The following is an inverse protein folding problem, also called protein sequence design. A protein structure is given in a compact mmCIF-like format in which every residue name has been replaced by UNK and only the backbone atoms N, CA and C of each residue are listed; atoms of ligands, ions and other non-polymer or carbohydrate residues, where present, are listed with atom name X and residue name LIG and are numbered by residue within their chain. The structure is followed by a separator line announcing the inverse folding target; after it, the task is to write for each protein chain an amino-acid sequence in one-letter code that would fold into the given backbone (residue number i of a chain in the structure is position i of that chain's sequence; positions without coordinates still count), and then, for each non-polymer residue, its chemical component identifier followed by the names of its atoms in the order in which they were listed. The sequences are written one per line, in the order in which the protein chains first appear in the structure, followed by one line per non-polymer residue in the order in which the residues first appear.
data_IF_191215512225
#
_entry.id   IF_191215512225
#
_cell.length_a   1.000
_cell.length_b   1.000
_cell.length_c   1.000
_cell.angle_alpha   90.00
_cell.angle_beta   90.00
_cell.angle_gamma   90.00
#
_symmetry.space_group_name_H-M   'P 1'
#
loop_
_entity.id
_entity.type
_entity.pdbx_description
1 polymer ?
#
# COMPACT_ATOMS: atom_id res chain seq x y z
N UNK A 1 -40.34 -39.20 73.54
CA UNK A 1 -40.33 -40.11 72.91
C UNK A 1 -39.70 -40.21 71.58
N UNK A 2 -38.58 -40.27 71.82
CA UNK A 2 -37.78 -40.06 70.23
C UNK A 2 -37.52 -41.52 69.57
N UNK A 3 -38.37 -41.54 68.03
CA UNK A 3 -38.15 -42.60 67.10
C UNK A 3 -37.44 -42.39 66.55
N UNK A 4 -35.92 -43.19 66.30
CA UNK A 4 -35.69 -43.28 64.93
C UNK A 4 -35.93 -44.17 63.78
N UNK A 5 -35.03 -43.46 62.62
CA UNK A 5 -35.25 -43.78 61.40
C UNK A 5 -33.93 -44.16 61.13
N UNK A 6 -33.63 -45.58 59.75
CA UNK A 6 -33.14 -46.07 59.71
C UNK A 6 -32.25 -45.18 58.71
N UNK A 7 -30.70 -45.61 58.10
CA UNK A 7 -30.28 -44.64 57.01
C UNK A 7 -30.32 -44.92 55.76
N UNK A 8 -30.65 -44.62 54.41
CA UNK A 8 -30.95 -44.71 53.20
C UNK A 8 -29.54 -45.24 52.74
N UNK A 9 -29.08 -46.20 51.91
CA UNK A 9 -27.79 -46.63 51.00
C UNK A 9 -28.04 -45.79 49.70
N UNK A 10 -27.47 -44.80 49.52
CA UNK A 10 -27.31 -43.72 48.27
C UNK A 10 -26.48 -45.15 46.98
N UNK A 11 -27.02 -45.69 46.05
CA UNK A 11 -26.49 -46.05 44.75
C UNK A 11 -25.90 -45.46 44.48
N UNK A 12 -24.78 -45.17 43.82
CA UNK A 12 -24.44 -44.37 43.23
C UNK A 12 -24.20 -45.24 41.81
N UNK A 13 -24.88 -45.04 40.33
CA UNK A 13 -25.00 -45.32 39.11
C UNK A 13 -24.59 -44.42 38.53
N UNK A 14 -22.73 -45.11 37.88
CA UNK A 14 -21.61 -44.06 37.33
C UNK A 14 -22.47 -43.70 35.84
N UNK A 15 -22.72 -42.61 35.41
CA UNK A 15 -23.18 -43.09 33.97
C UNK A 15 -22.13 -42.63 33.00
N UNK A 16 -21.35 -43.03 32.28
CA UNK A 16 -20.09 -42.84 32.00
C UNK A 16 -20.95 -41.78 30.44
N UNK A 17 -20.82 -40.66 30.21
CA UNK A 17 -21.03 -39.78 28.85
C UNK A 17 -20.13 -40.28 27.89
N UNK A 18 -20.29 -41.31 26.85
CA UNK A 18 -19.42 -41.36 25.69
C UNK A 18 -19.75 -40.04 25.00
N UNK A 19 -18.74 -38.82 25.23
CA UNK A 19 -18.65 -37.47 24.62
C UNK A 19 -18.07 -38.51 23.04
N UNK A 20 -18.69 -38.71 22.00
CA UNK A 20 -18.62 -39.26 20.95
C UNK A 20 -18.39 -37.54 19.64
N UNK A 21 -16.73 -37.53 19.53
CA UNK A 21 -16.07 -36.54 18.90
C UNK A 21 -16.89 -36.38 17.88
N UNK A 22 -17.59 -35.25 17.33
CA UNK A 22 -18.41 -34.75 15.96
C UNK A 22 -17.37 -34.44 15.60
N UNK A 23 -16.61 -34.98 14.98
CA UNK A 23 -15.46 -34.24 13.71
C UNK A 23 -16.28 -33.46 12.66
N UNK A 24 -16.69 -32.32 12.88
CA UNK A 24 -16.81 -31.53 11.48
C UNK A 24 -16.12 -31.65 10.70
N UNK A 25 -16.86 -31.95 9.56
CA UNK A 25 -16.16 -31.74 8.42
C UNK A 25 -14.75 -30.85 8.04
N UNK A 26 -13.96 -30.82 8.46
CA UNK A 26 -13.67 -29.88 7.25
C UNK A 26 -13.92 -29.75 6.05
N UNK A 27 -14.67 -28.05 5.64
CA UNK A 27 -14.90 -28.00 4.33
C UNK A 27 -13.82 -28.41 3.59
N UNK A 28 -13.89 -29.04 2.54
CA UNK A 28 -12.29 -29.63 1.44
C UNK A 28 -12.29 -27.90 0.63
N UNK A 29 -10.75 -27.37 1.17
CA UNK A 29 -10.77 -26.22 0.61
C UNK A 29 -10.27 -26.53 -0.68
N UNK A 30 -11.05 -26.02 -1.44
CA UNK A 30 -11.37 -25.98 -3.21
C UNK A 30 -9.42 -25.33 -3.57
N UNK A 31 -9.09 -26.98 -4.16
CA UNK A 31 -7.67 -26.72 -4.82
C UNK A 31 -7.71 -26.55 -5.88
N UNK A 32 -7.53 -25.23 -6.53
CA UNK A 32 -7.14 -24.48 -7.55
C UNK A 32 -6.04 -24.77 -8.38
N UNK A 33 -5.44 -25.44 -9.83
CA UNK A 33 -4.61 -25.47 -10.25
C UNK A 33 -4.44 -24.39 -11.50
N UNK A 34 -4.01 -23.48 -11.95
CA UNK A 34 -3.47 -22.87 -12.89
C UNK A 34 -2.47 -23.26 -13.87
N UNK A 35 -2.40 -23.93 -15.03
CA UNK A 35 -1.32 -24.77 -15.61
C UNK A 35 -1.01 -24.63 -17.27
N UNK A 36 0.26 -24.60 -17.41
CA UNK A 36 0.36 -24.26 -19.00
C UNK A 36 1.29 -22.93 -19.34
N UNK A 37 0.92 -21.93 -18.65
CA UNK A 37 0.60 -20.27 -18.91
C UNK A 37 2.47 -20.30 -18.61
N UNK A 38 2.85 -19.00 -19.05
CA UNK A 38 4.09 -18.80 -18.56
C UNK A 38 3.69 -17.92 -17.16
N UNK A 39 4.42 -18.49 -16.06
CA UNK A 39 4.67 -17.68 -15.08
C UNK A 39 5.50 -17.03 -14.89
N UNK A 40 5.27 -15.48 -14.03
CA UNK A 40 6.06 -14.70 -13.55
C UNK A 40 5.78 -14.95 -12.03
N UNK A 41 6.98 -15.18 -11.71
CA UNK A 41 7.21 -15.49 -10.38
C UNK A 41 6.75 -14.09 -9.43
N UNK A 42 7.65 -13.18 -9.64
CA UNK A 42 7.85 -11.89 -9.09
C UNK A 42 9.48 -11.59 -8.90
N UNK A 43 10.40 -12.76 -9.24
CA UNK A 43 11.85 -12.89 -9.10
C UNK A 43 12.52 -13.74 -10.43
N UNK A 44 11.67 -14.37 -11.15
CA UNK A 44 11.56 -15.60 -12.37
C UNK A 44 11.01 -15.60 -13.29
N UNK A 45 11.06 -16.42 -14.11
CA UNK A 45 9.98 -16.70 -15.24
C UNK A 45 10.56 -18.44 -15.30
N UNK A 46 8.87 -18.83 -15.22
CA UNK A 46 8.40 -20.49 -15.66
C UNK A 46 7.64 -20.26 -16.82
N UNK A 47 8.17 -20.88 -18.07
CA UNK A 47 7.52 -21.11 -19.12
C UNK A 47 6.81 -22.66 -18.95
N UNK A 48 5.14 -23.12 -19.25
CA UNK A 48 4.65 -23.96 -19.54
C UNK A 48 4.39 -23.75 -17.93
N UNK A 49 4.24 -22.85 -16.99
CA UNK A 49 4.11 -23.45 -15.37
C UNK A 49 2.85 -23.75 -15.30
N UNK A 50 3.11 -24.15 -13.60
CA UNK A 50 1.77 -24.36 -13.00
C UNK A 50 1.69 -24.06 -11.76
N UNK A 51 0.77 -22.87 -11.42
CA UNK A 51 0.48 -22.72 -10.14
C UNK A 51 -0.27 -22.99 -8.94
N UNK A 52 0.00 -23.72 -8.18
CA UNK A 52 -1.54 -24.61 -7.04
C UNK A 52 -2.04 -23.70 -5.73
N UNK A 53 -2.82 -23.46 -5.72
CA UNK A 53 -3.45 -22.42 -4.42
C UNK A 53 -4.61 -23.44 -3.76
N UNK A 54 -4.73 -23.30 -2.58
CA UNK A 54 -5.79 -23.77 -1.43
C UNK A 54 -5.80 -23.01 -0.20
N UNK A 55 -6.83 -22.93 0.19
CA UNK A 55 -7.15 -22.34 1.47
C UNK A 55 -6.35 -20.81 1.39
N UNK A 56 -6.04 -20.19 0.73
CA UNK A 56 -5.82 -18.58 0.30
C UNK A 56 -4.35 -18.25 0.19
N UNK A 57 -3.57 -19.60 -0.17
CA UNK A 57 -2.50 -19.43 -0.20
C UNK A 57 -1.76 -20.30 -1.21
N UNK A 58 -0.58 -19.59 -1.61
CA UNK A 58 0.05 -20.89 -2.60
C UNK A 58 0.68 -21.92 -2.04
N UNK A 59 0.28 -23.39 -2.27
CA UNK A 59 0.74 -24.73 -2.63
C UNK A 59 2.05 -24.76 -2.58
N UNK A 60 2.14 -24.65 -4.15
CA UNK A 60 3.34 -25.11 -5.45
C UNK A 60 3.16 -24.41 -6.30
N UNK A 61 4.49 -24.03 -7.09
CA UNK A 61 4.88 -23.27 -8.36
C UNK A 61 5.98 -23.90 -9.29
N UNK A 62 5.78 -24.44 -10.52
CA UNK A 62 6.63 -25.09 -10.98
C UNK A 62 6.40 -25.68 -12.07
N UNK A 63 7.17 -26.73 -12.77
CA UNK A 63 6.38 -27.01 -13.85
C UNK A 63 5.57 -28.69 -14.08
N UNK A 64 5.02 -28.92 -13.21
CA UNK A 64 4.23 -29.83 -12.23
C UNK A 64 3.07 -29.92 -13.19
N UNK A 65 2.27 -31.23 -12.86
CA UNK A 65 0.66 -31.37 -12.87
C UNK A 65 0.18 -30.79 -11.96
N UNK A 66 -1.06 -30.66 -12.50
CA UNK A 66 -2.12 -30.35 -11.34
C UNK A 66 -2.54 -31.72 -10.68
N UNK A 67 -2.63 -31.15 -9.32
CA UNK A 67 -2.78 -32.64 -8.10
C UNK A 67 -4.38 -32.94 -8.70
N UNK A 68 -4.25 -34.32 -8.55
CA UNK A 68 -6.03 -35.12 -8.30
C UNK A 68 -6.52 -33.93 -7.44
N UNK A 69 -7.81 -34.09 -8.15
CA UNK A 69 -9.03 -33.40 -7.46
C UNK A 69 -8.91 -31.90 -7.32
N UNK A 70 -7.96 -31.34 -8.00
CA UNK A 70 -8.03 -29.88 -8.28
C UNK A 70 -8.91 -29.41 -9.14
N UNK A 71 -9.43 -27.59 -9.63
CA UNK A 71 -10.23 -26.89 -9.93
C UNK A 71 -8.80 -26.78 -11.16
N UNK A 72 -9.18 -27.21 -12.47
CA UNK A 72 -8.02 -26.73 -13.52
C UNK A 72 -8.17 -25.34 -14.05
N UNK A 73 -7.38 -24.73 -14.36
CA UNK A 73 -7.62 -23.33 -15.22
C UNK A 73 -6.56 -23.63 -16.11
N UNK A 74 -7.02 -23.55 -17.31
CA UNK A 74 -5.90 -23.60 -18.46
C UNK A 74 -5.48 -22.39 -18.20
N UNK A 75 -4.21 -22.07 -18.65
CA UNK A 75 -3.40 -20.69 -19.31
C UNK A 75 -2.59 -20.65 -20.11
N UNK A 76 -2.50 -21.79 -21.22
CA UNK A 76 -2.05 -22.07 -22.56
C UNK A 76 -1.75 -20.93 -23.17
N UNK A 77 -0.71 -20.04 -23.83
CA UNK A 77 -0.83 -18.86 -24.35
C UNK A 77 -0.93 -17.87 -23.39
N UNK A 78 -1.24 -18.07 -21.98
CA UNK A 78 -1.73 -16.68 -20.90
C UNK A 78 0.10 -16.56 -20.27
N UNK A 79 -0.10 -15.47 -19.93
CA UNK A 79 0.85 -15.16 -18.67
C UNK A 79 0.49 -15.14 -17.18
N UNK A 80 0.66 -15.69 -16.29
CA UNK A 80 0.37 -15.49 -14.90
C UNK A 80 1.24 -15.19 -14.32
N UNK A 81 0.60 -13.98 -13.21
CA UNK A 81 1.71 -13.44 -12.50
C UNK A 81 1.11 -12.97 -11.36
N UNK A 82 2.39 -12.88 -10.33
CA UNK A 82 1.70 -12.18 -8.76
C UNK A 82 1.07 -11.12 -8.75
N UNK A 83 -0.19 -10.41 -8.26
CA UNK A 83 -1.34 -9.90 -8.25
C UNK A 83 -0.27 -8.45 -7.74
N UNK A 84 -0.46 -7.23 -8.30
CA UNK A 84 0.31 -6.49 -8.26
C UNK A 84 0.20 -5.23 -6.93
N UNK A 85 0.91 -4.74 -6.39
CA UNK A 85 0.78 -3.98 -5.16
C UNK A 85 1.12 -2.00 -5.49
N UNK A 86 0.06 -1.44 -5.41
CA UNK A 86 -0.14 0.13 -5.72
C UNK A 86 0.41 0.25 -4.38
N UNK A 87 1.38 0.92 -4.47
CA UNK A 87 2.37 1.79 -3.33
C UNK A 87 2.12 3.38 -3.65
N UNK A 88 1.84 4.08 -2.54
CA UNK A 88 1.88 5.45 -2.44
C UNK A 88 0.50 5.99 -3.04
N UNK A 89 -1.00 5.06 -2.58
CA UNK A 89 -2.21 5.19 -2.85
C UNK A 89 -2.97 5.67 -2.00
N UNK A 90 -4.04 6.13 -2.31
CA UNK A 90 -5.11 6.70 -1.75
C UNK A 90 -6.29 5.73 -2.24
N UNK A 91 -6.27 4.52 -2.43
CA UNK A 91 -7.22 3.66 -2.74
C UNK A 91 -7.91 3.15 -1.64
N UNK A 92 -9.27 2.92 -1.51
CA UNK A 92 -10.59 3.02 -0.30
C UNK A 92 -10.27 4.30 0.98
N UNK A 93 -9.73 5.18 0.86
CA UNK A 93 -9.23 6.28 1.57
C UNK A 93 -9.95 7.68 0.51
N UNK A 94 -10.24 7.71 -0.48
CA UNK A 94 -10.60 8.35 -1.07
C UNK A 94 -11.53 8.32 -2.50
N UNK A 95 -12.36 8.71 -2.81
CA UNK A 95 -13.26 8.87 -3.53
C UNK A 95 -13.52 9.79 -5.05
N UNK A 96 -13.03 10.64 -4.49
CA UNK A 96 -12.84 11.91 -5.73
C UNK A 96 -11.88 12.75 -5.07
N UNK A 97 -10.80 13.07 -5.68
CA UNK A 97 -9.83 13.94 -5.05
C UNK A 97 -10.45 15.05 -4.92
N UNK A 98 -11.05 15.54 -5.99
CA UNK A 98 -11.25 17.47 -5.81
C UNK A 98 -12.62 17.49 -4.80
N UNK A 99 -12.79 16.18 -4.24
CA UNK A 99 -14.43 16.58 -3.51
C UNK A 99 -14.02 16.07 -1.95
N UNK A 100 -13.69 17.22 -1.27
CA UNK A 100 -12.89 17.64 0.26
C UNK A 100 -13.66 16.07 1.03
N UNK A 101 -15.23 16.20 1.34
CA UNK A 101 -16.03 15.35 1.68
C UNK A 101 -15.82 13.73 1.60
N UNK A 102 -15.21 13.35 0.34
CA UNK A 102 -14.67 12.26 0.24
C UNK A 102 -13.53 11.87 0.04
N UNK A 103 -12.71 12.07 0.85
CA UNK A 103 -11.28 12.40 1.20
C UNK A 103 -10.86 12.03 2.91
N UNK A 104 -10.86 11.40 3.12
CA UNK A 104 -10.76 10.94 4.24
C UNK A 104 -8.61 10.31 4.74
N UNK A 105 -7.97 10.63 3.59
CA UNK A 105 -6.62 10.60 3.33
C UNK A 105 -5.72 12.22 4.09
N UNK A 106 -6.54 12.91 4.52
CA UNK A 106 -6.16 14.28 4.78
C UNK A 106 -6.65 14.52 6.24
N UNK A 107 -5.35 15.01 6.83
CA UNK A 107 -5.84 16.08 8.19
C UNK A 107 -5.70 16.85 8.30
N UNK A 108 -6.46 18.40 8.73
CA UNK A 108 -6.21 19.89 8.25
C UNK A 108 -5.80 20.00 9.95
N UNK A 109 -6.24 19.27 10.97
CA UNK A 109 -6.30 19.71 12.23
C UNK A 109 -4.85 19.89 12.93
N UNK A 110 -4.64 20.97 13.50
CA UNK A 110 -3.15 22.07 14.28
C UNK A 110 -2.84 20.87 15.47
N UNK A 111 -3.83 20.02 15.79
CA UNK A 111 -3.34 19.16 17.48
C UNK A 111 -3.43 17.83 16.88
N UNK A 112 -3.28 17.18 15.31
CA UNK A 112 -3.14 15.63 15.40
C UNK A 112 -2.01 16.13 14.28
N UNK A 113 -1.06 15.65 13.98
CA UNK A 113 -0.23 15.15 12.54
C UNK A 113 0.24 13.66 12.65
N UNK A 114 1.17 13.19 13.36
CA UNK A 114 1.69 12.04 13.67
C UNK A 114 1.10 11.17 13.65
N UNK A 115 -0.03 11.14 14.67
CA UNK A 115 -1.04 10.61 15.18
C UNK A 115 -1.98 9.68 14.36
N UNK A 116 -2.43 11.12 12.83
CA UNK A 116 -3.27 10.41 12.14
C UNK A 116 -3.10 9.17 11.52
N UNK A 117 -4.02 8.17 11.58
CA UNK A 117 -4.03 7.01 11.34
C UNK A 117 -5.10 6.79 10.05
N UNK A 118 -4.55 6.84 8.54
CA UNK A 118 -5.53 6.52 7.46
C UNK A 118 -6.05 4.80 7.45
N UNK A 119 -5.74 4.19 8.49
CA UNK A 119 -7.20 2.87 8.56
C UNK A 119 -7.83 2.90 9.19
N UNK A 120 -8.28 4.44 9.61
CA UNK A 120 -10.03 4.64 10.25
C UNK A 120 -10.33 4.69 9.03
N UNK A 121 -10.25 5.44 8.33
CA UNK A 121 -10.98 6.38 7.04
C UNK A 121 -10.89 5.34 5.76
N UNK A 122 -10.71 4.34 5.72
CA UNK A 122 -11.13 2.68 4.95
C UNK A 122 -12.45 2.31 4.81
N UNK A 123 -12.94 2.64 3.32
CA UNK A 123 -14.02 2.18 2.74
C UNK A 123 -13.88 1.20 1.95
N UNK A 124 -14.31 -0.15 2.68
CA UNK A 124 -14.39 -1.37 1.43
C UNK A 124 -14.91 -1.57 0.30
N UNK A 125 -16.19 -0.39 0.30
CA UNK A 125 -16.96 -0.18 -0.68
C UNK A 125 -16.85 0.71 -2.09
N UNK A 126 -15.46 1.33 -1.39
CA UNK A 126 -14.82 1.71 -2.44
C UNK A 126 -14.93 1.67 -4.17
N UNK A 127 -15.97 2.48 -4.74
CA UNK A 127 -15.68 2.62 -6.13
C UNK A 127 -14.49 2.49 -7.32
N UNK A 128 -13.35 2.93 -6.54
CA UNK A 128 -12.08 2.72 -7.08
C UNK A 128 -11.21 1.70 -6.76
N UNK A 129 -11.66 0.31 -6.05
CA UNK A 129 -11.10 -0.82 -5.52
C UNK A 129 -11.40 -1.62 -6.92
N UNK A 130 -12.65 -1.90 -6.98
CA UNK A 130 -12.40 -2.38 -8.71
C UNK A 130 -12.10 -2.44 -9.62
N UNK A 131 -11.91 -0.56 -10.17
CA UNK A 131 -10.74 0.33 -10.92
C UNK A 131 -9.70 -0.40 -10.73
N UNK A 132 -9.41 -0.71 -9.52
CA UNK A 132 -7.58 -0.65 -9.40
C UNK A 132 -7.43 -2.40 -9.98
N UNK A 133 -8.14 -3.56 -9.48
CA UNK A 133 -8.35 -4.72 -9.47
C UNK A 133 -8.23 -5.17 -10.94
N UNK A 134 -9.22 -4.20 -12.06
CA UNK A 134 -8.83 -4.57 -13.57
C UNK A 134 -7.67 -3.83 -13.62
N UNK A 135 -6.70 -3.33 -12.91
CA UNK A 135 -5.55 -3.22 -13.55
C UNK A 135 -4.33 -4.08 -13.11
N UNK A 136 -5.15 -5.51 -12.38
CA UNK A 136 -4.35 -6.44 -11.63
C UNK A 136 -3.58 -6.20 -10.31
N UNK A 137 -4.37 -5.14 -9.70
CA UNK A 137 -3.71 -4.90 -8.16
C UNK A 137 -4.53 -5.16 -7.54
N UNK A 138 -3.83 -6.00 -6.14
CA UNK A 138 -4.75 -6.75 -5.55
C UNK A 138 -4.27 -6.65 -4.43
N UNK A 139 -3.29 -5.53 -3.81
CA UNK A 139 -2.69 -4.75 -2.62
C UNK A 139 -2.66 -3.28 -2.98
N UNK A 140 -2.83 -2.73 -1.74
CA UNK A 140 -1.83 -1.43 -1.69
C UNK A 140 -1.74 -0.77 -0.24
N UNK A 141 -0.86 -0.29 -0.65
CA UNK A 141 0.07 0.53 0.60
C UNK A 141 -0.95 2.00 0.66
N UNK A 142 -1.72 2.46 1.58
CA UNK A 142 -2.24 3.65 1.35
C UNK A 142 -1.93 4.35 2.24
N UNK A 143 -1.62 5.59 1.66
CA UNK A 143 -0.73 7.04 2.59
C UNK A 143 -1.59 8.16 2.54
N UNK A 144 -1.30 8.41 4.03
CA UNK A 144 -2.11 9.78 4.08
C UNK A 144 -1.60 11.46 2.93
N UNK A 145 -2.02 11.80 2.84
CA UNK A 145 -2.07 12.68 1.61
C UNK A 145 -1.27 13.93 3.14
N UNK A 146 -0.47 14.43 2.34
CA UNK A 146 0.79 15.67 2.88
C UNK A 146 -0.17 17.06 2.44
N UNK A 147 -0.34 17.93 3.91
CA UNK A 147 -0.59 19.50 3.22
C UNK A 147 0.53 19.98 2.63
N UNK A 148 -0.11 20.23 1.58
CA UNK A 148 1.13 21.17 0.42
C UNK A 148 1.91 19.94 -0.50
N UNK A 149 1.47 18.79 -0.67
CA UNK A 149 1.84 18.22 -1.78
C UNK A 149 0.55 18.25 -2.95
N UNK A 150 0.97 19.11 -4.03
CA UNK A 150 -0.04 19.49 -4.84
C UNK A 150 0.00 18.76 -5.99
N UNK A 151 -1.01 17.33 -5.73
CA UNK A 151 -1.31 16.80 -6.77
C UNK A 151 -2.58 16.94 -6.96
N UNK A 152 -2.87 18.08 -6.86
CA UNK A 152 -4.72 18.75 -7.21
C UNK A 152 -4.28 20.28 -7.90
N UNK A 153 -5.10 20.71 -8.70
CA UNK A 153 -5.40 22.12 -8.70
C UNK A 153 -6.05 22.63 -7.67
N UNK A 154 -5.51 23.12 -6.33
CA UNK A 154 -5.82 23.92 -5.19
C UNK A 154 -6.41 25.21 -5.97
N UNK A 155 -7.80 25.23 -6.44
CA UNK A 155 -8.67 26.86 -6.14
C UNK A 155 -8.16 27.50 -4.71
N UNK A 156 -7.50 28.87 -4.68
CA UNK A 156 -6.68 29.24 -3.70
C UNK A 156 -8.38 29.59 -2.96
N UNK A 157 -9.48 29.11 -2.89
CA UNK A 157 -10.66 29.14 -2.56
C UNK A 157 -10.49 28.44 -1.66
N UNK A 158 -9.57 27.26 -1.05
CA UNK A 158 -9.76 26.69 0.09
C UNK A 158 -8.88 26.95 1.48
N UNK A 159 -8.36 28.04 1.00
CA UNK A 159 -7.85 28.81 2.30
C UNK A 159 -8.39 29.28 3.32
N UNK A 160 -10.02 29.99 2.82
CA UNK A 160 -10.84 30.68 3.11
C UNK A 160 -11.46 30.05 4.83
N UNK A 161 -10.83 29.23 5.11
CA UNK A 161 -11.55 28.58 6.82
C UNK A 161 -10.55 28.78 7.32
N UNK A 162 -8.94 29.67 7.46
CA UNK A 162 -8.12 30.06 8.17
C UNK A 162 -8.58 30.92 9.20
N UNK A 163 -9.41 31.01 10.00
CA UNK A 163 -10.04 32.19 10.50
C UNK A 163 -8.56 33.01 11.71
N UNK A 164 -8.54 34.33 11.42
CA UNK A 164 -7.83 34.98 12.15
C UNK A 164 -7.19 34.54 13.81
N UNK A 165 -6.52 33.78 13.78
CA UNK A 165 -5.90 32.63 15.11
C UNK A 165 -5.20 32.02 14.94
N UNK A 166 -3.91 32.75 15.01
CA UNK A 166 -2.20 32.09 14.67
C UNK A 166 -1.90 31.48 14.21
N UNK A 167 -1.03 31.43 13.49
CA UNK A 167 -0.39 30.86 12.30
C UNK A 167 -0.08 29.45 13.13
N UNK A 168 -0.75 28.65 13.50
CA UNK A 168 -0.33 26.91 13.58
C UNK A 168 -0.14 26.57 12.27
N UNK A 169 1.57 26.10 11.67
CA UNK A 169 2.11 25.54 10.65
C UNK A 169 1.57 24.18 10.68
N UNK A 170 0.46 23.58 9.43
CA UNK A 170 0.36 22.24 9.78
C UNK A 170 2.06 21.13 10.03
N UNK A 171 1.08 20.10 11.21
CA UNK A 171 2.43 19.12 11.33
C UNK A 171 3.87 18.65 10.14
N UNK A 172 4.79 18.60 10.73
CA UNK A 172 5.71 18.08 9.46
C UNK A 172 5.43 16.57 9.22
N UNK A 173 4.66 16.18 10.14
CA UNK A 173 3.71 14.40 9.52
C UNK A 173 2.55 14.66 8.96
N UNK A 174 2.47 14.00 7.99
CA UNK A 174 1.42 13.96 7.59
C UNK A 174 -0.02 12.65 8.25
N UNK A 175 0.94 11.85 8.67
CA UNK A 175 0.37 10.44 9.48
C UNK A 175 0.97 9.33 9.48
N UNK A 176 0.20 8.11 9.61
CA UNK A 176 0.45 6.92 9.28
C UNK A 176 -0.14 6.29 8.29
N UNK A 177 0.77 5.18 7.57
CA UNK A 177 0.33 4.50 6.40
C UNK A 177 -0.15 3.01 6.66
N UNK A 178 -1.23 2.41 5.88
CA UNK A 178 -1.94 1.08 6.31
C UNK A 178 -2.01 0.19 4.67
N UNK A 179 -1.80 -0.92 5.13
CA UNK A 179 -1.74 -1.83 4.13
C UNK A 179 -3.13 -2.63 3.83
N UNK A 180 -3.27 -2.62 2.60
CA UNK A 180 -5.25 -2.95 2.34
C UNK A 180 -5.13 -4.43 0.92
N UNK A 181 -6.26 -5.19 1.02
CA UNK A 181 -6.23 -5.88 0.22
C UNK A 181 -7.26 -5.79 -0.85
N UNK A 182 -7.38 -5.82 -1.87
CA UNK A 182 -8.63 -5.74 -2.91
C UNK A 182 -9.78 -6.83 -3.10
N UNK A 183 -9.74 -7.35 -2.48
CA UNK A 183 -10.81 -8.55 -2.58
C UNK A 183 -12.05 -7.78 -1.89
N UNK A 184 -13.23 -8.27 -2.63
CA UNK A 184 -14.74 -8.13 -2.33
C UNK A 184 -15.12 -7.95 -0.65
N UNK A 185 -15.51 -7.34 -0.45
CA UNK A 185 -15.42 -7.50 1.42
C UNK A 185 -15.44 -6.61 2.12
N UNK A 186 -16.08 -6.72 3.39
CA UNK A 186 -16.06 -5.85 4.69
C UNK A 186 -14.49 -5.51 5.09
N UNK A 187 -13.84 -6.39 5.22
CA UNK A 187 -12.74 -6.43 6.44
C UNK A 187 -11.59 -5.88 4.55
N UNK A 188 -10.85 -5.11 4.52
CA UNK A 188 -9.88 -5.03 3.57
C UNK A 188 -8.64 -4.49 3.82
N UNK A 189 -8.55 -4.34 5.43
CA UNK A 189 -7.45 -4.02 5.99
C UNK A 189 -6.27 -5.02 6.37
N UNK A 190 -5.43 -4.99 6.04
CA UNK A 190 -4.25 -6.11 6.03
C UNK A 190 -3.30 -5.63 7.27
N UNK A 191 -2.85 -4.68 7.53
CA UNK A 191 -1.82 -4.07 8.57
C UNK A 191 -1.80 -2.71 8.35
N UNK A 192 -2.37 -2.34 9.78
CA UNK A 192 -2.07 -0.63 10.27
C UNK A 192 -0.92 -0.25 10.13
N UNK A 193 -0.72 1.28 10.10
CA UNK A 193 0.94 1.75 10.85
C UNK A 193 1.81 0.82 10.22
N UNK A 194 2.13 0.97 8.87
CA UNK A 194 3.35 0.24 8.62
C UNK A 194 4.38 1.24 8.41
N UNK A 195 4.03 2.80 7.91
CA UNK A 195 4.88 3.85 7.90
C UNK A 195 4.30 4.91 8.67
N UNK A 196 5.10 5.81 8.47
CA UNK A 196 5.12 7.44 8.93
C UNK A 196 5.52 8.45 7.59
N UNK A 197 4.49 9.31 7.05
CA UNK A 197 4.85 9.89 6.06
C UNK A 197 4.86 11.49 6.07
N UNK A 198 6.39 12.33 6.14
CA UNK A 198 6.70 13.50 6.37
C UNK A 198 7.27 14.07 4.95
N UNK A 199 6.94 15.02 4.52
CA UNK A 199 7.74 15.90 3.19
C UNK A 199 8.95 16.54 3.66
N UNK A 200 10.09 16.44 2.79
CA UNK A 200 11.23 17.54 3.01
C UNK A 200 10.94 18.32 1.28
N UNK A 201 12.60 18.82 1.18
CA UNK A 201 12.59 19.54 0.28
C UNK A 201 11.45 20.89 -0.14
N UNK A 202 10.76 21.57 -0.82
CA UNK A 202 10.31 22.44 -0.98
C UNK A 202 8.63 22.49 0.43
N UNK A 203 8.17 21.26 -0.77
CA UNK A 203 6.83 20.87 0.80
C UNK A 203 7.04 21.04 2.32
N UNK A 204 8.41 20.12 2.93
CA UNK A 204 8.96 20.43 3.85
C UNK A 204 9.75 21.42 4.27
N UNK A 205 9.85 22.34 3.60
CA UNK A 205 10.62 23.87 3.84
C UNK A 205 9.40 24.74 4.02
N UNK A 206 8.12 24.62 3.08
CA UNK A 206 7.12 25.24 3.18
C UNK A 206 6.64 25.56 4.92
N UNK A 207 6.35 23.73 5.39
CA UNK A 207 5.92 24.00 6.70
C UNK A 207 6.71 24.32 8.09
N UNK A 208 7.98 24.55 7.66
CA UNK A 208 9.25 24.80 7.99
C UNK A 208 9.63 26.38 8.15
N UNK A 209 8.27 27.11 8.05
CA UNK A 209 9.02 29.13 7.57
C UNK A 209 9.50 28.92 6.67
N UNK A 210 9.86 28.43 5.33
CA UNK A 210 10.11 28.99 4.31
C UNK A 210 11.43 28.18 3.61
N UNK A 211 12.27 27.29 4.63
CA UNK A 211 13.79 27.04 4.63
C UNK A 211 14.12 25.47 4.91
N UNK A 212 14.85 24.84 4.12
CA UNK A 212 15.32 23.21 4.17
C UNK A 212 15.96 22.93 4.98
N UNK A 213 16.75 24.42 5.49
CA UNK A 213 17.85 24.46 7.08
C UNK A 213 16.71 24.39 7.85
N UNK A 214 15.84 25.13 8.03
CA UNK A 214 14.20 24.89 9.01
C UNK A 214 13.86 23.41 9.15
N UNK A 215 13.62 23.23 7.87
CA UNK A 215 12.72 21.91 7.66
C UNK A 215 13.80 20.91 8.64
N UNK A 216 15.36 20.82 8.55
CA UNK A 216 16.24 19.95 8.93
C UNK A 216 16.26 19.72 10.50
N UNK A 217 15.98 21.55 11.20
CA UNK A 217 16.16 21.61 12.25
C UNK A 217 15.24 21.08 13.22
N UNK A 218 13.68 21.10 12.72
CA UNK A 218 12.31 21.37 12.88
C UNK A 218 12.41 19.24 13.25
N UNK A 219 12.87 18.56 12.24
CA UNK A 219 13.12 17.42 12.08
C UNK A 219 13.79 16.89 13.39
N UNK A 220 15.30 17.20 13.80
CA UNK A 220 15.90 16.45 14.70
C UNK A 220 15.17 17.52 16.15
N UNK A 221 14.85 18.39 16.26
CA UNK A 221 14.46 18.75 17.37
C UNK A 221 12.97 17.95 17.70
N UNK A 222 11.86 17.60 17.27
CA UNK A 222 11.14 17.00 16.96
C UNK A 222 11.94 15.63 17.46
N UNK A 223 12.23 14.41 16.53
CA UNK A 223 13.23 13.50 16.87
C UNK A 223 13.85 13.39 18.48
N UNK A 224 14.08 14.61 18.96
CA UNK A 224 14.88 14.80 20.32
C UNK A 224 13.58 15.02 21.22
N UNK A 225 12.69 15.50 21.03
CA UNK A 225 11.35 15.17 21.88
C UNK A 225 10.56 14.13 21.94
N UNK A 226 10.53 13.60 20.96
CA UNK A 226 9.72 12.09 21.03
C UNK A 226 10.79 11.00 21.83
N UNK A 227 12.11 11.20 21.81
CA UNK A 227 13.10 10.09 22.19
C UNK A 227 13.02 10.91 23.78
N UNK A 228 12.98 12.35 24.37
CA UNK A 228 12.77 12.86 25.95
C UNK A 228 11.70 12.18 26.38
N UNK A 229 10.15 12.29 25.72
CA UNK A 229 9.12 11.61 26.13
C UNK A 229 9.23 10.22 26.17
N UNK A 230 9.52 9.33 25.35
CA UNK A 230 9.94 8.10 25.53
C UNK A 230 10.37 7.44 26.78
N UNK A 231 11.93 8.31 26.81
CA UNK A 231 12.11 8.05 27.83
C UNK A 231 11.58 8.35 29.37
N UNK A 232 10.46 9.16 29.50
CA UNK A 232 9.70 10.12 30.59
C UNK A 232 8.31 9.83 30.61
N UNK A 233 7.79 9.00 30.06
CA UNK A 233 6.57 8.88 30.08
C UNK A 233 5.71 9.16 31.14
N UNK A 234 6.48 8.49 32.43
CA UNK A 234 5.66 8.53 33.80
C UNK A 234 5.58 9.71 34.30
N UNK A 235 6.77 10.66 33.81
CA UNK A 235 7.09 12.01 34.37
C UNK A 235 5.99 12.79 33.50
N UNK A 236 6.31 12.94 31.92
CA UNK A 236 5.06 13.79 31.05
C UNK A 236 3.74 13.45 32.08
N UNK A 237 3.32 12.09 32.21
CA UNK A 237 1.88 12.03 32.50
C UNK A 237 1.91 13.21 34.10
N UNK A 238 2.08 13.25 35.14
CA UNK A 238 2.09 14.09 36.18
C UNK A 238 2.54 15.30 35.83
N UNK A 239 3.09 15.75 35.03
CA UNK A 239 2.79 17.14 34.30
C UNK A 239 4.39 17.47 34.77
N UNK A 240 5.39 17.02 35.28
CA UNK A 240 6.35 17.27 35.80
C UNK A 240 7.86 17.02 34.73
N UNK A 241 7.29 17.22 33.27
CA UNK A 241 8.15 17.38 32.46
C UNK A 241 8.04 19.00 31.36
N UNK A 242 9.15 19.48 31.00
CA UNK A 242 8.83 20.50 30.34
C UNK A 242 7.47 20.40 28.96
N UNK A 243 6.81 21.73 28.66
CA UNK A 243 5.96 21.44 27.63
C UNK A 243 6.43 21.14 26.44
N UNK A 244 6.27 20.27 25.37
CA UNK A 244 6.80 19.36 24.06
C UNK A 244 5.81 20.07 22.96
N UNK A 245 6.61 20.11 22.01
CA UNK A 245 5.89 20.88 20.80
C UNK A 245 4.43 19.67 20.43
N UNK A 246 4.69 18.70 20.12
CA UNK A 246 3.47 17.78 19.46
C UNK A 246 2.70 17.38 20.84
N UNK A 247 1.09 17.08 20.45
CA UNK A 247 0.49 16.10 21.13
C UNK A 247 0.96 15.08 21.60
N UNK A 248 0.14 14.40 22.65
CA UNK A 248 0.47 13.20 23.25
C UNK A 248 0.43 12.08 22.48
N UNK A 249 -0.36 11.92 21.44
CA UNK A 249 -1.03 10.85 20.34
C UNK A 249 0.35 11.19 19.69
N UNK A 250 0.89 12.66 18.94
CA UNK A 250 1.83 12.45 18.23
C UNK A 250 3.09 11.94 18.86
N UNK A 251 3.47 12.18 19.83
CA UNK A 251 4.68 11.52 20.26
C UNK A 251 4.37 9.64 20.25
N UNK A 252 3.41 9.41 20.92
CA UNK A 252 3.43 7.97 20.84
C UNK A 252 3.57 7.60 19.78
N UNK A 253 2.85 7.98 18.24
CA UNK A 253 2.80 7.40 17.37
C UNK A 253 4.51 7.77 16.35
N UNK A 254 4.96 8.91 17.22
CA UNK A 254 6.40 8.90 16.40
C UNK A 254 7.34 8.00 17.52
N UNK A 255 7.62 7.48 18.58
CA UNK A 255 8.30 6.55 19.17
C UNK A 255 9.02 5.31 18.34
N UNK A 256 7.62 4.50 17.55
CA UNK A 256 8.41 3.96 16.80
C UNK A 256 9.39 3.88 15.63
N UNK A 257 9.03 4.92 14.93
CA UNK A 257 10.23 6.14 14.47
C UNK A 257 11.60 6.00 14.60
N UNK A 258 11.45 7.18 15.60
CA UNK A 258 12.68 7.40 16.44
C UNK A 258 13.26 6.24 17.12
N UNK A 259 12.82 5.10 17.23
CA UNK A 259 13.40 3.93 17.64
C UNK A 259 13.87 2.92 16.15
N UNK A 260 13.57 3.21 15.27
CA UNK A 260 14.08 3.10 13.73
C UNK A 260 13.08 1.31 13.81
N UNK A 261 12.06 1.15 14.58
CA UNK A 261 11.08 -0.03 13.89
C UNK A 261 9.99 0.39 13.31
N UNK A 262 9.64 1.61 12.51
CA UNK A 262 8.45 1.80 11.60
C UNK A 262 9.74 2.60 10.52
N UNK A 263 8.90 2.56 9.69
CA UNK A 263 9.86 2.96 8.42
C UNK A 263 9.47 4.53 8.36
N UNK A 264 10.12 5.67 7.46
CA UNK A 264 9.32 6.72 7.17
C UNK A 264 9.63 7.13 6.34
N UNK A 265 8.57 7.28 5.47
CA UNK A 265 8.57 7.76 3.68
C UNK A 265 8.89 9.34 3.65
N UNK A 266 9.81 9.63 3.20
CA UNK A 266 10.04 11.34 2.91
C UNK A 266 10.03 11.66 1.57
N UNK A 267 8.98 12.31 1.28
CA UNK A 267 9.10 12.39 -0.03
C UNK A 267 10.08 13.95 -0.49
N UNK A 268 10.96 13.49 -1.26
CA UNK A 268 11.85 14.33 -1.91
C UNK A 268 12.27 14.20 -3.29
N UNK A 269 13.30 14.82 -3.99
CA UNK A 269 13.09 14.87 -5.51
C UNK A 269 14.57 15.10 -6.09
N UNK A 270 15.03 16.44 -5.16
CA UNK A 270 16.17 16.95 -5.37
C UNK A 270 17.86 16.17 -4.61
N UNK A 271 18.15 15.90 -5.66
CA UNK A 271 19.77 15.37 -5.31
C UNK A 271 20.28 15.48 -4.09
N UNK A 272 20.93 17.29 -3.43
CA UNK A 272 21.26 17.55 -2.91
C UNK A 272 20.61 17.15 -1.31
N UNK A 273 19.13 17.30 -1.50
CA UNK A 273 18.58 17.03 -0.86
C UNK A 273 18.14 15.69 0.10
N UNK A 274 17.99 15.25 -1.00
CA UNK A 274 18.17 13.36 -0.75
C UNK A 274 19.69 12.96 -0.54
N UNK A 275 20.74 13.57 -0.57
CA UNK A 275 22.06 13.26 0.52
C UNK A 275 22.08 14.04 2.11
N UNK A 276 20.70 15.18 1.96
CA UNK A 276 20.63 15.72 3.57
C UNK A 276 19.88 14.54 4.12
N UNK A 277 18.92 13.71 3.70
CA UNK A 277 17.91 13.03 4.38
C UNK A 277 18.63 11.62 4.84
N UNK A 278 19.46 11.44 3.60
CA UNK A 278 20.41 10.42 3.93
C UNK A 278 21.14 10.16 5.14
N UNK A 279 21.98 11.28 5.09
CA UNK A 279 22.26 11.80 6.39
C UNK A 279 22.01 12.33 7.67
N UNK A 280 20.95 12.36 7.61
CA UNK A 280 19.71 12.32 8.42
C UNK A 280 18.94 11.28 9.16
N UNK A 281 19.21 10.10 8.26
CA UNK A 281 18.87 8.91 8.69
C UNK A 281 19.50 8.02 8.96
N UNK A 282 21.13 8.53 8.72
CA UNK A 282 22.49 7.59 9.23
C UNK A 282 22.41 8.26 11.09
N UNK A 283 22.43 9.58 11.25
CA UNK A 283 22.79 9.99 12.23
C UNK A 283 21.63 10.08 13.39
N UNK A 284 20.03 9.79 12.69
CA UNK A 284 19.18 9.93 13.92
C UNK A 284 18.71 8.28 13.61
N UNK A 285 19.54 6.95 13.06
CA UNK A 285 19.09 5.22 13.57
C UNK A 285 18.00 5.20 12.96
N UNK A 286 17.25 6.43 11.37
CA UNK A 286 15.99 5.88 11.32
C UNK A 286 16.09 5.30 9.84
N UNK A 287 14.93 4.35 9.83
CA UNK A 287 14.31 3.53 8.85
C UNK A 287 13.81 4.46 7.66
N UNK A 288 15.02 4.68 6.28
CA UNK A 288 13.64 5.89 5.44
C UNK A 288 13.43 4.99 4.18
N UNK A 289 12.87 5.57 3.26
CA UNK A 289 11.51 5.35 2.54
C UNK A 289 11.75 6.52 1.95
N UNK A 290 12.48 6.80 0.22
CA UNK A 290 12.26 7.91 -0.34
C UNK A 290 11.13 7.87 -1.19
N UNK A 291 10.34 8.84 -1.39
CA UNK A 291 9.57 8.71 -2.22
C UNK A 291 9.68 10.14 -3.11
N UNK A 292 9.17 9.67 -4.36
CA UNK A 292 9.62 10.42 -5.62
C UNK A 292 11.12 10.33 -6.35
N UNK A 293 12.36 10.93 -5.70
CA UNK A 293 13.96 11.08 -5.92
C UNK A 293 13.59 10.88 -7.81
N UNK A 294 13.31 11.94 -7.98
CA UNK A 294 13.55 12.37 -9.14
C UNK A 294 15.08 12.70 -10.14
N UNK A 295 15.81 12.78 -8.97
CA UNK A 295 16.95 13.24 -9.13
C UNK A 295 18.00 12.15 -8.85
N UNK A 296 17.19 11.66 -8.08
CA UNK A 296 18.37 10.43 -7.42
C UNK A 296 19.06 9.54 -8.01
N UNK A 297 19.03 9.60 -9.65
CA UNK A 297 20.31 8.81 -10.30
C UNK A 297 21.62 9.88 -10.15
N UNK A 298 21.59 10.86 -9.97
CA UNK A 298 22.63 11.90 -9.35
C UNK A 298 23.60 11.52 -8.27
N UNK A 299 22.96 10.31 -7.59
CA UNK A 299 23.24 9.76 -6.06
C UNK A 299 23.04 8.55 -5.41
N UNK A 300 22.89 8.21 -7.03
CA UNK A 300 22.28 6.50 -7.10
C UNK A 300 23.67 5.60 -5.83
N UNK A 301 24.38 5.68 -5.76
CA UNK A 301 25.64 5.36 -5.34
C UNK A 301 25.47 5.15 -3.76
N UNK A 302 25.13 6.62 -3.32
CA UNK A 302 25.10 6.83 -2.32
C UNK A 302 23.35 5.97 -1.55
N UNK A 303 22.49 6.13 -2.36
CA UNK A 303 21.06 5.78 -1.65
C UNK A 303 21.83 4.13 -1.76
N UNK A 304 22.10 3.61 -2.60
CA UNK A 304 22.39 1.99 -2.64
C UNK A 304 23.58 1.95 -1.22
N UNK A 305 24.60 2.25 -1.27
CA UNK A 305 25.39 2.19 0.10
C UNK A 305 24.65 2.53 1.47
N UNK A 306 23.68 3.40 1.43
CA UNK A 306 22.34 3.77 2.32
C UNK A 306 21.59 2.30 2.67
N UNK A 307 21.11 1.70 1.88
CA UNK A 307 20.67 0.58 1.76
C UNK A 307 18.85 1.16 2.20
N UNK A 308 18.58 2.18 1.39
CA UNK A 308 17.25 3.06 1.36
C UNK A 308 16.56 3.01 0.34
N UNK A 309 15.65 2.31 0.09
CA UNK A 309 14.63 1.94 -1.00
C UNK A 309 13.99 3.09 -1.38
N UNK A 310 13.58 2.90 -2.83
CA UNK A 310 13.01 4.70 -3.54
C UNK A 310 11.79 4.20 -4.08
N UNK A 311 10.36 4.87 -3.47
CA UNK A 311 9.14 4.86 -4.39
C UNK A 311 9.28 6.28 -5.65
N UNK A 312 8.87 5.30 -6.74
CA UNK A 312 8.61 6.85 -7.88
C UNK A 312 8.19 6.38 -8.95
N UNK A 313 7.91 7.17 -9.28
CA UNK A 313 6.85 7.55 -10.66
C UNK A 313 7.55 8.08 -12.03
N UNK A 314 8.12 6.77 -12.88
CA UNK A 314 9.10 7.05 -13.85
C UNK A 314 8.35 8.31 -15.01
N UNK A 315 7.24 8.30 -15.22
CA UNK A 315 6.29 9.23 -15.97
C UNK A 315 6.55 10.59 -15.16
N UNK A 316 6.57 11.00 -14.51
CA UNK A 316 6.81 12.11 -13.74
C UNK A 316 8.30 12.75 -13.56
N UNK A 317 9.31 12.12 -14.38
CA UNK A 317 10.72 12.01 -14.20
C UNK A 317 10.86 13.24 -15.51
N UNK A 318 10.51 14.02 -15.35
CA UNK A 318 10.68 15.34 -16.18
C UNK A 318 11.22 16.98 -15.68
N UNK A 319 12.02 17.06 -16.26
CA UNK A 319 12.22 18.73 -15.96
C UNK A 319 11.21 19.49 -15.62
N UNK A 320 9.99 19.80 -14.60
CA UNK A 320 9.16 20.28 -14.51
C UNK A 320 9.37 21.45 -13.39
N UNK A 321 10.28 21.41 -12.55
CA UNK A 321 9.73 22.71 -11.08
C UNK A 321 11.36 22.81 -10.87
N UNK A 322 11.86 23.66 -10.21
CA UNK A 322 13.35 23.71 -9.42
C UNK A 322 13.83 22.90 -8.74
N UNK A 323 13.04 21.93 -7.82
CA UNK A 323 12.98 20.13 -7.34
C UNK A 323 13.86 19.45 -8.08
N UNK A 324 13.25 19.49 -9.88
CA UNK A 324 13.30 18.32 -10.66
C UNK A 324 13.91 19.09 -11.83
N UNK A 325 15.22 19.75 -11.56
CA UNK A 325 16.08 20.31 -12.59
C UNK A 325 16.65 19.21 -13.47
N UNK A 326 16.84 18.32 -12.82
CA UNK A 326 17.64 16.95 -13.69
C UNK A 326 17.57 16.12 -13.65
N UNK A 327 15.77 15.87 -13.64
CA UNK A 327 14.70 15.31 -13.78
C UNK A 327 14.79 14.20 -15.20
N UNK A 328 15.17 12.76 -15.06
CA UNK A 328 15.17 12.00 -16.45
C UNK A 328 14.43 10.59 -16.41
N UNK A 329 13.82 10.24 -17.84
CA UNK A 329 13.12 9.12 -17.86
C UNK A 329 14.20 7.66 -17.49
N UNK A 330 15.63 7.53 -17.27
CA UNK A 330 16.22 6.49 -16.96
C UNK A 330 16.71 6.97 -15.50
N UNK A 331 15.72 7.56 -14.72
CA UNK A 331 15.91 7.16 -13.47
C UNK A 331 15.88 5.99 -12.11
N UNK A 332 14.31 5.38 -12.92
CA UNK A 332 14.31 4.18 -12.43
C UNK A 332 15.75 3.01 -12.85
N UNK A 333 16.24 3.26 -14.16
CA UNK A 333 16.81 1.98 -14.59
C UNK A 333 18.97 2.30 -13.98
N UNK A 334 18.94 3.86 -13.80
CA UNK A 334 20.01 3.95 -13.01
C UNK A 334 19.91 3.66 -11.57
N UNK A 335 19.32 3.94 -11.08
CA UNK A 335 18.71 3.38 -9.36
C UNK A 335 18.79 1.59 -9.18
N UNK A 336 18.16 0.91 -10.21
CA UNK A 336 18.25 -0.01 -10.40
C UNK A 336 19.70 -0.65 -10.50
N UNK A 337 20.45 -0.31 -11.53
CA UNK A 337 21.39 -0.57 -11.82
C UNK A 337 22.73 -0.25 -10.37
N UNK A 338 22.64 0.89 -9.85
CA UNK A 338 23.54 0.86 -8.27
C UNK A 338 22.98 -0.32 -7.70
N UNK A 339 21.71 -0.80 -7.90
CA UNK A 339 21.56 -2.02 -6.68
C UNK A 339 20.69 -1.22 -5.64
N UNK A 340 19.75 -0.31 -5.72
CA UNK A 340 18.62 0.46 -5.31
C UNK A 340 17.12 -0.28 -5.40
N UNK A 341 16.69 -0.65 -4.12
CA UNK A 341 15.75 -1.34 -4.37
C UNK A 341 14.35 -0.68 -4.59
N UNK A 342 13.60 -0.33 -5.87
CA UNK A 342 13.03 0.34 -6.29
C UNK A 342 11.79 -0.57 -6.39
N UNK A 343 10.55 0.55 -5.85
CA UNK A 343 8.98 0.10 -5.97
C UNK A 343 8.52 1.58 -7.29
N UNK A 344 7.05 1.22 -7.96
CA UNK A 344 6.75 1.75 -9.11
C UNK A 344 5.69 2.44 -8.48
N UNK A 345 5.01 3.43 -8.37
CA UNK A 345 3.93 4.06 -8.12
C UNK A 345 3.06 4.06 -9.73
N UNK A 346 2.05 4.31 -9.16
CA UNK A 346 0.71 4.66 -10.46
C UNK A 346 0.62 5.95 -10.29
N UNK A 347 -0.23 6.96 -11.30
CA UNK A 347 -0.54 8.21 -11.52
C UNK A 347 -0.45 8.62 -10.08
N UNK A 348 0.43 10.15 -9.71
CA UNK A 348 0.11 10.98 -8.21
C UNK A 348 -1.46 11.45 -9.00
N UNK A 349 -2.00 12.22 -7.77
CA UNK A 349 -3.39 13.26 -8.04
C UNK A 349 -4.18 12.56 -8.64
N UNK A 350 -4.30 10.71 -8.65
CA UNK A 350 -5.67 10.68 -9.18
C UNK A 350 -5.70 9.11 -8.41
N UNK A 351 -6.58 9.15 -7.49
CA UNK A 351 -6.92 7.54 -6.97
C UNK A 351 -7.14 6.63 -7.83
N UNK A 352 -8.48 6.65 -8.92
CA UNK A 352 -8.38 5.48 -9.87
C UNK A 352 -7.87 5.36 -10.67
N UNK A 353 -6.24 5.90 -10.83
CA UNK A 353 -4.83 5.86 -11.85
C UNK A 353 -3.89 4.25 -11.21
N UNK A 354 -4.55 4.41 -9.50
CA UNK A 354 -3.46 2.72 -9.35
C UNK A 354 -3.50 1.83 -10.42
N UNK A 355 -4.63 1.55 -11.06
CA UNK A 355 -4.59 0.43 -12.27
C UNK A 355 -3.11 0.94 -13.22
N UNK A 356 -2.98 2.33 -13.59
CA UNK A 356 -1.74 1.90 -13.97
C UNK A 356 -0.25 2.05 -13.72
N UNK A 357 -0.33 1.89 -12.47
CA UNK A 357 1.21 1.11 -11.95
C UNK A 357 1.62 0.27 -13.39
N UNK A 358 1.42 -0.83 -13.63
CA UNK A 358 1.93 -1.51 -14.80
C UNK A 358 2.02 -1.12 -16.02
N UNK A 359 1.44 0.38 -16.54
CA UNK A 359 1.76 1.06 -17.31
C UNK A 359 3.32 1.73 -17.50
N UNK A 360 3.26 2.28 -16.04
CA UNK A 360 4.47 2.72 -15.51
C UNK A 360 5.74 2.16 -15.26
N UNK A 361 5.44 0.57 -14.73
CA UNK A 361 6.34 -0.22 -15.40
C UNK A 361 6.61 -0.60 -16.74
N UNK A 362 6.07 -0.70 -17.54
CA UNK A 362 6.02 -0.93 -18.91
C UNK A 362 6.75 0.94 -19.32
N UNK A 363 6.76 1.67 -19.05
CA UNK A 363 7.34 2.82 -19.34
C UNK A 363 8.65 2.95 -18.97
N UNK A 364 9.11 2.35 -17.88
CA UNK A 364 10.47 2.33 -17.23
C UNK A 364 11.39 1.26 -17.77
N UNK A 365 10.68 0.27 -18.60
CA UNK A 365 11.39 -0.97 -19.25
C UNK A 365 11.90 0.06 -20.87
N UNK A 366 10.89 0.34 -21.27
CA UNK A 366 10.87 1.59 -22.56
C UNK A 366 12.55 2.58 -22.45
N UNK A 367 12.78 2.58 -21.25
CA UNK A 367 13.63 3.64 -20.83
C UNK A 367 15.05 2.64 -19.72
N UNK A 368 15.04 1.94 -20.20
CA UNK A 368 16.28 1.21 -19.45
C UNK A 368 16.11 0.16 -18.36
N UNK A 369 15.17 0.04 -18.06
CA UNK A 369 14.96 -0.93 -16.87
C UNK A 369 14.76 -2.45 -16.93
N UNK A 370 15.82 -3.41 -16.51
CA UNK A 370 15.24 -4.95 -16.81
C UNK A 370 13.70 -4.74 -16.78
N UNK A 371 12.99 -5.78 -17.45
CA UNK A 371 12.15 -6.31 -17.45
C UNK A 371 11.64 -6.88 -15.71
N UNK A 372 12.49 -7.83 -16.20
CA UNK A 372 12.08 -8.57 -14.23
C UNK A 372 12.48 -7.51 -13.29
N UNK A 373 13.07 -6.47 -13.60
CA UNK A 373 13.24 -5.72 -12.53
C UNK A 373 11.77 -4.62 -12.03
N UNK A 374 11.36 -4.51 -13.55
CA UNK A 374 9.68 -3.46 -13.47
C UNK A 374 8.99 -4.45 -13.25
N UNK A 375 8.92 -5.78 -13.23
CA UNK A 375 7.87 -6.86 -12.63
C UNK A 375 8.32 -6.83 -11.16
N UNK A 376 9.20 -7.00 -10.49
CA UNK A 376 9.51 -6.87 -9.35
C UNK A 376 9.39 -5.64 -8.44
N UNK A 377 9.17 -4.40 -9.30
CA UNK A 377 8.86 -3.45 -8.91
C UNK A 377 7.50 -2.69 -8.60
N UNK A 378 6.95 -3.96 -8.83
CA UNK A 378 5.32 -3.27 -9.05
C UNK A 378 4.74 -4.76 -8.14
N UNK A 379 5.55 -5.73 -7.75
CA UNK A 379 5.05 -6.79 -6.82
C UNK A 379 5.75 -7.18 -5.62
N UNK A 380 6.99 -8.12 -5.76
CA UNK A 380 7.87 -8.24 -4.37
C UNK A 380 8.57 -7.15 -3.81
N UNK A 381 8.75 -6.17 -4.87
CA UNK A 381 9.94 -5.06 -3.66
C UNK A 381 9.08 -4.33 -2.78
N UNK A 382 7.37 -3.76 -3.36
CA UNK A 382 6.62 -2.87 -2.39
C UNK A 382 6.55 -3.99 -1.10
N UNK A 383 6.33 -5.42 -1.14
CA UNK A 383 6.03 -6.64 0.08
C UNK A 383 7.13 -6.22 0.95
N UNK A 384 7.99 -6.17 -0.04
CA UNK A 384 10.01 -6.36 0.92
C UNK A 384 9.71 -5.15 1.46
N UNK A 385 9.63 -3.31 0.93
CA UNK A 385 10.18 -2.36 1.14
C UNK A 385 9.17 -1.70 2.41
N UNK A 386 8.20 -2.61 3.00
CA UNK A 386 6.76 -2.87 3.76
C UNK A 386 7.14 -3.41 4.45
N UNK A 387 8.29 -4.40 4.99
CA UNK A 387 8.39 -5.49 6.10
C UNK A 387 7.28 -6.77 6.08
N UNK A 388 6.83 -6.89 4.46
CA UNK A 388 5.89 -7.72 4.09
C UNK A 388 5.98 -9.02 3.29
N UNK A 389 7.48 -9.15 3.03
CA UNK A 389 8.51 -9.75 2.72
C UNK A 389 7.80 -11.33 2.83
N UNK A 390 7.61 -12.22 1.39
CA UNK A 390 7.06 -13.34 1.46
C UNK A 390 6.00 -13.47 1.87
N UNK A 391 4.92 -12.75 2.19
CA UNK A 391 3.67 -12.68 2.52
C UNK A 391 2.46 -12.44 0.99
N UNK A 392 2.62 -11.33 0.58
CA UNK A 392 2.58 -11.43 -0.94
C UNK A 392 3.43 -10.78 -1.97
N UNK A 393 2.95 -10.85 -3.23
CA UNK A 393 3.89 -10.54 -4.43
C UNK A 393 4.14 -10.90 -4.85
N UNK A 394 4.71 -12.33 -4.75
CA UNK A 394 5.21 -13.43 -5.23
C UNK A 394 4.54 -14.85 -5.13
N UNK A 395 4.84 -15.29 -6.15
CA UNK A 395 4.61 -17.07 -6.93
C UNK A 395 5.22 -17.61 -5.84
N UNK A 396 4.83 -17.81 -4.53
CA UNK A 396 6.00 -18.87 -3.92
C UNK A 396 4.96 -19.69 -2.90
N UNK A 397 5.54 -20.59 -2.35
CA UNK A 397 5.02 -21.36 -1.37
C UNK A 397 4.75 -21.24 -0.50
N UNK A 398 3.78 -20.77 0.65
CA UNK A 398 3.31 -20.13 1.71
C UNK A 398 2.43 -18.59 1.09
N UNK A 399 2.98 -18.09 0.65
CA UNK A 399 2.54 -16.78 0.00
C UNK A 399 0.96 -16.75 -0.05
N UNK A 400 0.41 -15.58 0.14
CA UNK A 400 -1.23 -15.26 -0.31
C UNK A 400 -1.47 -15.46 -1.84
N UNK A 401 -2.49 -16.21 -1.84
CA UNK A 401 -2.84 -16.63 -3.07
C UNK A 401 -3.20 -15.51 -4.08
N UNK A 402 -2.56 -14.44 -4.09
CA UNK A 402 -2.77 -13.23 -4.79
C UNK A 402 -2.43 -13.11 -6.34
N UNK A 403 -3.14 -13.87 -7.45
CA UNK A 403 -2.45 -14.91 -8.68
C UNK A 403 -3.98 -13.78 -9.77
N UNK A 404 -2.51 -13.18 -11.06
CA UNK A 404 -3.57 -12.67 -11.93
C UNK A 404 -3.20 -12.86 -13.12
N UNK A 405 -4.16 -13.99 -14.12
CA UNK A 405 -3.80 -14.50 -15.29
C UNK A 405 -4.18 -13.30 -16.53
N UNK A 406 -3.40 -13.24 -17.18
CA UNK A 406 -3.57 -12.19 -18.29
C UNK A 406 -3.80 -12.67 -19.99
N UNK A 407 -4.20 -11.78 -20.69
CA UNK A 407 -4.39 -12.24 -22.07
C UNK A 407 -2.74 -12.60 -22.86
N UNK A 408 -1.97 -11.75 -22.19
CA UNK A 408 -0.70 -11.55 -22.91
C UNK A 408 0.61 -10.49 -21.85
N UNK A 409 1.94 -10.14 -22.22
CA UNK A 409 2.21 -9.68 -21.18
C UNK A 409 1.91 -8.43 -20.47
N UNK A 410 1.49 -8.49 -19.09
CA UNK A 410 1.03 -7.36 -18.27
C UNK A 410 1.31 -6.19 -18.30
N UNK A 411 2.81 -5.59 -18.69
CA UNK A 411 2.58 -4.39 -19.07
C UNK A 411 2.56 -3.48 -19.82
N UNK A 412 2.10 -4.51 -21.21
CA UNK A 412 1.33 -4.05 -22.39
C UNK A 412 0.17 -3.51 -22.16
N UNK A 413 -0.12 -1.92 -22.54
CA UNK A 413 -1.44 -1.58 -22.36
C UNK A 413 -2.72 -2.63 -23.14
N UNK A 414 -2.43 -3.41 -24.08
CA UNK A 414 -3.50 -3.69 -24.74
C UNK A 414 -3.78 -5.10 -23.97
N UNK A 415 -3.03 -5.89 -23.22
CA UNK A 415 -3.01 -7.36 -22.12
C UNK A 415 -4.23 -6.59 -21.38
N UNK A 416 -5.18 -8.00 -20.80
CA UNK A 416 -5.94 -7.61 -20.17
C UNK A 416 -6.41 -9.12 -19.31
N UNK A 417 -6.69 -8.90 -17.81
CA UNK A 417 -6.85 -10.03 -17.20
C UNK A 417 -8.05 -10.81 -17.43
N UNK A 418 -7.81 -11.94 -17.67
CA UNK A 418 -8.47 -13.01 -17.31
C UNK A 418 -9.48 -13.16 -16.31
N UNK A 419 -8.65 -13.74 -15.38
CA UNK A 419 -8.92 -13.78 -14.33
C UNK A 419 -8.11 -13.45 -12.61
N UNK A 420 -8.80 -13.07 -11.94
CA UNK A 420 -8.06 -12.39 -10.75
C UNK A 420 -8.77 -13.16 -9.60
N UNK A 421 -7.56 -13.64 -8.37
CA UNK A 421 -7.18 -14.18 -7.21
C UNK A 421 -6.94 -13.55 -6.85
N UNK A 422 -7.76 -13.11 -5.25
CA UNK A 422 -6.88 -12.76 -4.22
C UNK A 422 -7.46 -13.49 -2.65
N UNK A 423 -6.02 -13.81 -1.78
CA UNK A 423 -6.66 -14.77 -0.98
C UNK A 423 -6.81 -15.80 -1.41
N UNK A 424 -6.71 -16.86 -2.82
CA UNK A 424 -7.02 -17.74 -3.51
C UNK A 424 -9.12 -17.73 -3.43
N UNK A 425 -8.99 -16.43 -3.65
CA UNK A 425 -11.01 -16.26 -4.40
C UNK A 425 -10.77 -14.98 -5.72
N UNK A 426 -11.54 -15.59 -6.42
CA UNK A 426 -11.82 -15.50 -7.79
C UNK A 426 -12.43 -14.06 -7.42
N UNK A 427 -12.09 -13.13 -8.36
CA UNK A 427 -12.50 -11.58 -7.95
C UNK A 427 -13.72 -11.05 -9.37
N UNK A 428 -14.39 -10.69 -8.98
CA UNK A 428 -15.04 -10.28 -10.22
C UNK A 428 -14.25 -9.35 -11.43
N UNK A 429 -14.80 -9.35 -12.33
CA UNK A 429 -13.88 -8.48 -13.42
C UNK A 429 -15.14 -7.20 -13.90
N UNK A 430 -15.90 -6.90 -12.86
CA UNK A 430 -16.59 -5.94 -13.32
C UNK A 430 -15.88 -4.41 -12.60
N UNK A 431 -16.44 -3.20 -12.96
CA UNK A 431 -16.44 -1.90 -12.72
C UNK A 431 -17.29 -1.12 -13.04
N UNK A 432 -17.78 0.00 -12.28
CA UNK A 432 -18.95 1.09 -12.18
C UNK A 432 -18.48 1.53 -13.72
N UNK A 433 -17.32 1.55 -14.30
CA UNK A 433 -17.36 2.35 -15.54
C UNK A 433 -17.53 1.50 -16.43
N UNK A 434 -17.42 -0.15 -16.61
CA UNK A 434 -18.07 -1.37 -17.06
C UNK A 434 -19.26 -1.34 -16.97
N UNK A 435 -19.97 -1.30 -15.86
CA UNK A 435 -21.03 -1.36 -15.72
C UNK A 435 -22.15 -0.22 -17.03
N UNK A 436 -21.87 1.51 -16.77
CA UNK A 436 -22.08 1.80 -17.03
C UNK A 436 -22.05 2.05 -19.26
N UNK A 437 -20.74 1.82 -19.17
CA UNK A 437 -19.95 0.90 -20.96
C UNK A 437 -21.63 0.24 -21.46
N UNK A 438 -21.99 -0.78 -20.78
CA UNK A 438 -22.68 -1.94 -21.07
C UNK A 438 -23.91 -1.57 -20.84
N UNK A 439 -24.52 -0.59 -20.42
CA UNK A 439 -25.71 0.16 -20.52
C UNK A 439 -25.98 1.09 -21.08
N UNK A 440 -24.86 1.48 -22.00
CA UNK A 440 -25.31 2.99 -22.75
C UNK A 440 -24.63 2.19 -24.21
N UNK A 441 -23.88 0.82 -24.39
CA UNK A 441 -23.72 0.59 -25.53
C UNK A 441 -24.71 -0.63 -25.99
N UNK A 442 -24.97 -1.38 -24.94
CA UNK A 442 -26.09 -2.45 -25.04
C UNK A 442 -27.59 -2.04 -25.40
N UNK A 443 -27.55 -1.37 -27.07
CA UNK A 443 -29.23 -0.70 -27.39
C UNK A 443 -29.99 -1.18 -27.46
N UNK A 444 -30.49 -2.12 -26.43
CA UNK A 444 -32.01 -2.73 -25.96
C UNK A 444 -32.40 -1.83 -24.64
N UNK A 445 -34.13 -1.62 -25.27
CA UNK A 445 -34.93 -0.87 -24.28
C UNK A 445 -34.89 -0.63 -23.14
N UNK A 446 -34.52 0.30 -22.24
CA UNK A 446 -34.64 0.87 -21.08
C UNK A 446 -32.47 1.12 -20.89
N UNK A 447 -31.86 1.04 -21.59
CA UNK A 447 -30.46 0.98 -21.93
C UNK A 447 -30.35 2.39 -22.37
N UNK A 448 -30.81 3.48 -22.75
CA UNK A 448 -30.89 5.01 -22.78
C UNK A 448 -31.48 5.73 -21.79
N UNK A 449 -30.91 6.60 -21.34
CA UNK A 449 -31.37 7.78 -20.50
C UNK A 449 -32.45 7.95 -20.52
N UNK A 450 -33.66 9.03 -20.01
CA UNK A 450 -35.24 8.87 -20.36
C UNK A 450 -34.84 10.49 -21.55
N UNK A 451 -34.11 11.29 -21.10
CA UNK A 451 -33.74 12.15 -21.75
C UNK A 451 -33.37 11.59 -23.46
N UNK A 452 -33.36 10.39 -24.02
CA UNK A 452 -32.94 10.31 -25.60
C UNK A 452 -33.78 9.19 -25.62
N UNK A 453 -35.02 9.97 -26.31
CA UNK A 453 -36.10 8.60 -26.61
C UNK A 453 -35.66 7.99 -27.26
N UNK A 454 -36.18 6.70 -28.16
CA UNK A 454 -35.86 5.91 -29.06
C UNK A 454 -36.15 6.62 -30.29
N UNK A 455 -35.38 6.65 -31.21
CA UNK A 455 -35.51 7.00 -32.72
C UNK A 455 -36.08 5.86 -33.16
#
# INVERSE_FOLDING_TARGET
MIRHLPPLKSLVVGAVAAVGLVATPALAQDTVAVTGGRVLTGTSVIENGTVVMRGGRIVSVGTGAAPAGARVIDATGQVVAPGFVAVDSGLGGSEVSSVGGTNDLRNASNTLSAAFDVSYGLDPWSITLPVARLGGVTRAIVVPNHPGSSGGHYHEQDTAGAGEGGYHSPGLFAGQAAVIHLAEGADILVRPRVAMVAPFGEAGAGVAGGSRGGAMVLFRETLSEVRLYARNKAAYQRDDLRPLSLSRADLEALVPVAEGRMPLIITVSRAADILQVLRLAEEEGLKVILDGAEEGWLVADQIAAAGVPVLLNPITNLPGNFERRAARMQNAAALDAAGVVIAIKGNEGSIHRARETRYNAGNAVSHGLPYEAAIAAITVNPARIFGMDGQFGELRAGAAADVVIWTGDPLEPLSQPVAIYIGGVEQPLESRPYLLRDRYLGGGEGARPPAYPAQ
#
